data_IF_478067705503
#
_entry.id   IF_478067705503
#
_cell.length_a   1.000
_cell.length_b   1.000
_cell.length_c   1.000
_cell.angle_alpha   90.00
_cell.angle_beta   90.00
_cell.angle_gamma   90.00
#
_symmetry.space_group_name_H-M   'P 1'
#
loop_
_entity.id
_entity.type
_entity.pdbx_description
1 polymer ?
#
# COMPACT_ATOMS: atom_id res chain seq x y z
N UNK A 1 -2.98 1.09 8.17
CA UNK A 1 -3.54 0.07 8.88
C UNK A 1 -4.69 0.69 9.92
N UNK A 2 -5.19 -0.75 9.79
CA UNK A 2 -6.47 -0.93 10.63
C UNK A 2 -6.14 -1.18 12.29
N UNK A 3 -6.74 -0.63 13.25
CA UNK A 3 -6.79 -1.13 14.42
C UNK A 3 -6.67 -2.52 14.68
N UNK A 4 -6.14 -2.76 15.64
CA UNK A 4 -5.81 -4.30 15.59
C UNK A 4 -5.65 -5.73 14.30
N UNK A 5 -5.14 -4.91 13.42
CA UNK A 5 -4.06 -5.71 12.46
C UNK A 5 -3.31 -6.25 12.97
N UNK A 6 -3.61 -7.52 12.30
CA UNK A 6 -2.53 -9.05 12.77
C UNK A 6 -1.15 -8.91 11.66
N UNK A 7 0.19 -8.23 12.54
CA UNK A 7 1.42 -7.71 11.92
C UNK A 7 1.87 -9.17 10.87
N UNK A 8 1.44 -10.19 11.14
CA UNK A 8 1.41 -11.81 10.85
C UNK A 8 1.22 -11.59 9.10
N UNK A 9 0.08 -9.90 8.83
CA UNK A 9 -0.29 -10.49 7.74
C UNK A 9 0.91 -9.75 6.74
N UNK A 10 1.56 -8.66 6.88
CA UNK A 10 2.33 -7.77 6.30
C UNK A 10 3.48 -8.30 5.27
N UNK A 11 3.72 -9.34 5.51
CA UNK A 11 4.71 -10.54 4.48
C UNK A 11 3.97 -10.66 3.33
N UNK A 12 2.74 -11.18 3.74
CA UNK A 12 2.03 -11.65 2.68
C UNK A 12 1.22 -10.40 1.57
N UNK A 13 0.89 -9.57 1.99
CA UNK A 13 0.77 -7.95 1.50
C UNK A 13 1.65 -7.54 0.79
N UNK A 14 2.62 -7.32 1.26
CA UNK A 14 3.76 -6.73 0.35
C UNK A 14 4.21 -7.68 -0.70
N UNK A 15 4.24 -8.68 -0.50
CA UNK A 15 4.35 -9.96 -1.19
C UNK A 15 3.29 -9.62 -2.66
N UNK A 16 2.14 -9.65 -2.23
CA UNK A 16 1.21 -9.26 -3.41
C UNK A 16 0.95 -8.07 -3.68
N UNK A 17 1.59 -6.62 -3.39
CA UNK A 17 1.94 -5.47 -3.94
C UNK A 17 2.59 -5.60 -4.86
N UNK A 18 3.85 -6.10 -4.62
CA UNK A 18 5.03 -6.13 -5.38
C UNK A 18 4.98 -7.10 -6.62
N UNK A 19 3.97 -8.10 -6.39
CA UNK A 19 3.73 -9.20 -7.55
C UNK A 19 2.15 -9.14 -8.46
N UNK A 20 1.39 -7.38 -8.06
CA UNK A 20 0.17 -7.53 -8.74
C UNK A 20 0.70 -7.70 -9.91
N UNK A 21 -0.22 -7.63 -11.01
CA UNK A 21 0.08 -8.17 -12.55
C UNK A 21 -1.10 -6.75 -12.79
N UNK A 22 -0.63 -5.72 -12.85
CA UNK A 22 -1.18 -4.47 -12.72
C UNK A 22 -0.52 -3.63 -14.18
N UNK A 23 0.22 -4.50 -15.27
CA UNK A 23 1.28 -3.84 -15.88
C UNK A 23 0.45 -4.42 -17.50
N UNK A 24 0.73 -3.78 -18.31
CA UNK A 24 0.10 -4.43 -19.65
C UNK A 24 1.06 -5.30 -20.37
N UNK A 25 0.93 -6.35 -20.86
CA UNK A 25 1.57 -7.35 -21.57
C UNK A 25 1.64 -7.27 -23.16
N UNK A 26 2.17 -7.81 -24.04
CA UNK A 26 2.40 -7.57 -25.67
C UNK A 26 1.07 -7.71 -26.17
N UNK A 27 0.00 -8.01 -25.51
CA UNK A 27 -1.32 -8.30 -25.73
C UNK A 27 -2.16 -6.88 -25.20
N UNK A 28 -1.57 -6.06 -24.51
CA UNK A 28 -2.42 -5.26 -23.76
C UNK A 28 -3.33 -5.34 -22.45
N UNK A 29 -3.10 -7.01 -21.92
CA UNK A 29 -3.46 -7.09 -21.00
C UNK A 29 -3.08 -6.81 -19.94
N UNK A 30 -3.79 -6.62 -18.68
CA UNK A 30 -3.08 -6.31 -17.44
C UNK A 30 -2.42 -7.83 -16.78
N UNK A 31 -1.16 -7.87 -16.95
CA UNK A 31 -0.39 -9.55 -16.46
C UNK A 31 0.76 -9.36 -16.11
N UNK A 32 1.71 -8.06 -16.21
CA UNK A 32 2.84 -8.33 -15.90
C UNK A 32 3.25 -7.41 -14.21
N UNK A 33 3.95 -7.85 -13.38
CA UNK A 33 4.58 -7.33 -11.95
C UNK A 33 5.58 -6.39 -12.30
N UNK A 34 5.25 -5.01 -11.35
CA UNK A 34 6.40 -4.75 -11.25
C UNK A 34 7.87 -5.10 -10.84
N UNK A 35 7.76 -6.87 -9.91
CA UNK A 35 8.76 -7.41 -9.88
C UNK A 35 9.14 -7.96 -11.06
N UNK A 36 8.92 -8.54 -11.83
CA UNK A 36 9.18 -9.11 -13.08
C UNK A 36 9.55 -8.35 -13.91
N UNK A 37 8.79 -6.78 -14.39
CA UNK A 37 9.63 -5.58 -14.84
C UNK A 37 10.94 -4.68 -14.14
N UNK A 38 11.35 -5.11 -13.43
CA UNK A 38 12.49 -4.31 -12.03
C UNK A 38 11.86 -3.05 -12.02
N UNK A 39 10.38 -2.69 -11.65
CA UNK A 39 9.97 -1.35 -11.42
C UNK A 39 10.15 -0.77 -9.70
N UNK A 40 10.03 0.33 -10.05
CA UNK A 40 10.07 0.93 -8.53
C UNK A 40 8.75 1.10 -7.91
N UNK A 41 8.79 1.42 -6.06
CA UNK A 41 7.57 1.47 -5.89
C UNK A 41 7.67 2.52 -5.27
N UNK A 42 7.05 3.60 -4.96
CA UNK A 42 6.44 4.64 -3.80
C UNK A 42 5.43 4.29 -2.53
N UNK A 43 5.89 4.38 -1.37
CA UNK A 43 5.29 3.93 -0.02
C UNK A 43 4.92 4.61 0.61
N UNK A 44 3.57 5.42 0.48
CA UNK A 44 2.84 6.75 1.61
C UNK A 44 2.18 6.30 2.27
N UNK A 45 2.24 6.27 3.53
CA UNK A 45 1.38 6.19 4.61
C UNK A 45 0.14 7.03 4.96
N UNK A 46 -0.94 6.81 4.78
CA UNK A 46 -2.24 7.24 4.55
C UNK A 46 -3.33 6.53 5.57
N UNK A 47 -3.17 7.87 6.80
CA UNK A 47 -4.12 6.79 7.58
C UNK A 47 -5.96 7.13 7.53
N UNK A 48 -5.98 8.42 6.49
CA UNK A 48 -7.61 8.78 6.24
C UNK A 48 -8.24 7.40 5.09
N UNK A 49 -7.00 6.40 4.58
CA UNK A 49 -7.76 5.34 3.80
C UNK A 49 -8.58 4.36 4.77
N UNK A 50 -8.83 4.39 6.40
CA UNK A 50 -9.97 4.12 7.27
C UNK A 50 -11.16 5.32 7.56
N UNK A 51 -10.91 6.33 6.76
CA UNK A 51 -12.37 7.50 7.06
C UNK A 51 -13.32 6.67 6.76
N UNK A 52 -14.21 6.93 7.62
CA UNK A 52 -15.47 6.29 7.85
C UNK A 52 -16.35 7.75 7.73
N UNK A 53 -17.42 7.69 6.62
CA UNK A 53 -18.44 8.84 6.34
C UNK A 53 -19.97 8.26 6.11
N UNK A 54 -19.93 7.09 6.75
CA UNK A 54 -21.21 6.56 6.43
C UNK A 54 -22.30 7.17 7.83
N UNK A 55 -21.74 8.24 8.29
CA UNK A 55 -22.18 9.66 9.25
C UNK A 55 -21.58 10.75 8.85
N UNK A 56 -23.14 11.75 8.42
CA UNK A 56 -22.91 13.32 8.11
C UNK A 56 -21.79 13.29 7.27
N UNK A 57 -21.00 14.49 7.53
CA UNK A 57 -19.96 15.23 6.27
C UNK A 57 -18.66 15.19 6.81
N UNK A 58 -18.62 14.70 7.94
CA UNK A 58 -16.87 14.77 8.52
C UNK A 58 -16.76 13.73 8.82
N UNK A 59 -15.48 12.80 8.08
CA UNK A 59 -15.21 11.66 8.32
C UNK A 59 -14.34 11.60 9.48
N UNK A 60 -14.98 9.66 10.13
CA UNK A 60 -14.46 9.31 11.53
C UNK A 60 -13.30 8.38 11.06
N UNK A 61 -12.17 8.87 11.99
CA UNK A 61 -10.97 8.05 11.85
C UNK A 61 -10.38 6.56 12.87
N UNK A 62 -11.68 6.50 13.60
CA UNK A 62 -11.79 5.67 15.05
C UNK A 62 -11.02 3.94 14.66
N UNK A 63 -11.05 4.01 13.53
CA UNK A 63 -11.15 2.44 13.11
C UNK A 63 -9.25 2.20 12.81
N UNK A 64 -8.67 3.76 12.28
CA UNK A 64 -7.27 3.87 11.88
C UNK A 64 -6.68 3.57 13.01
N UNK A 65 -5.53 2.50 13.00
CA UNK A 65 -4.25 2.12 14.19
C UNK A 65 -3.56 3.57 14.14
N UNK A 66 -2.88 3.91 15.64
CA UNK A 66 -2.56 4.93 15.92
C UNK A 66 -0.89 4.33 16.36
N UNK A 67 -0.56 5.82 16.23
CA UNK A 67 1.24 5.82 17.08
C UNK A 67 1.85 4.75 16.94
N UNK A 68 2.62 4.33 17.61
CA UNK A 68 3.87 2.84 17.58
C UNK A 68 3.24 1.84 17.15
N UNK A 69 2.40 1.18 17.29
CA UNK A 69 1.41 0.22 16.22
C UNK A 69 1.40 0.73 14.72
N UNK A 70 0.86 1.70 14.32
CA UNK A 70 0.60 2.01 13.25
C UNK A 70 2.10 2.14 12.52
N UNK A 71 2.92 3.11 12.88
CA UNK A 71 4.39 3.27 12.53
C UNK A 71 4.98 1.56 12.33
N UNK A 72 4.96 1.07 13.77
CA UNK A 72 5.55 -0.37 13.64
C UNK A 72 5.47 -1.45 11.92
N UNK A 73 3.45 -0.99 11.55
CA UNK A 73 3.39 -1.75 10.93
C UNK A 73 3.56 -0.94 9.24
N UNK A 74 3.66 0.35 8.99
CA UNK A 74 4.22 0.66 8.29
C UNK A 74 5.87 0.43 8.03
N UNK A 75 6.62 0.31 8.88
CA UNK A 75 8.07 -0.06 8.90
C UNK A 75 8.23 -1.28 8.08
N UNK A 76 7.60 -2.14 9.13
CA UNK A 76 7.54 -3.60 8.65
C UNK A 76 7.22 -3.51 7.33
N UNK A 77 6.16 -3.42 6.84
CA UNK A 77 5.73 -3.27 5.64
C UNK A 77 6.91 -3.05 4.45
N UNK A 78 7.53 -2.03 4.81
CA UNK A 78 8.84 -0.57 3.63
C UNK A 78 10.04 -2.04 3.94
N UNK A 79 10.26 -2.83 5.07
CA UNK A 79 11.21 -3.57 5.14
C UNK A 79 10.97 -4.91 4.27
N UNK A 80 9.61 -5.42 4.09
CA UNK A 80 9.36 -6.34 3.47
C UNK A 80 9.75 -6.25 1.94
N UNK A 81 9.17 -4.91 1.73
CA UNK A 81 9.22 -4.53 0.18
C UNK A 81 10.84 -4.43 -0.32
N UNK A 82 11.50 -3.74 0.47
CA UNK A 82 13.41 -3.69 0.83
C UNK A 82 13.78 -5.17 -0.02
N UNK A 83 13.00 -5.98 1.12
CA UNK A 83 14.24 -7.15 0.77
C UNK A 83 13.44 -7.65 -0.65
N UNK A 84 11.96 -7.25 -1.18
CA UNK A 84 11.83 -7.94 -2.30
C UNK A 84 12.66 -8.15 -3.22
N UNK A 85 12.68 -9.15 -4.08
CA UNK A 85 13.78 -9.33 -5.24
C UNK A 85 13.05 -8.70 -6.38
N UNK A 86 13.87 -8.00 -7.59
CA UNK A 86 13.18 -7.70 -8.27
C UNK A 86 12.65 -6.37 -8.79
N UNK A 87 12.60 -5.71 -7.84
CA UNK A 87 11.90 -4.13 -7.77
C UNK A 87 13.60 -3.15 -7.92
N UNK A 88 13.11 -2.74 -8.82
CA UNK A 88 14.75 -1.75 -8.46
C UNK A 88 14.87 -0.71 -7.85
N UNK A 89 13.76 -0.49 -6.98
CA UNK A 89 14.07 0.41 -5.89
C UNK A 89 12.49 1.09 -4.95
N UNK A 90 12.88 1.16 -4.02
CA UNK A 90 11.60 1.03 -3.20
C UNK A 90 11.79 2.38 -2.36
N UNK A 91 11.13 3.79 -2.39
CA UNK A 91 11.40 5.24 -1.93
C UNK A 91 10.02 5.37 -1.19
N UNK A 92 10.15 6.00 -0.15
CA UNK A 92 8.83 6.38 0.83
C UNK A 92 8.76 7.66 1.18
N UNK A 93 7.54 8.23 1.72
CA UNK A 93 7.26 9.39 2.77
C UNK A 93 7.70 9.14 3.56
N UNK A 94 7.09 10.60 4.79
CA UNK A 94 7.59 10.15 5.91
C UNK A 94 6.30 9.87 6.85
N UNK A 95 6.08 8.37 7.91
CA UNK A 95 4.72 8.38 8.15
C UNK A 95 4.75 9.83 9.46
N UNK A 96 3.27 10.03 9.51
CA UNK A 96 2.53 10.80 9.90
C UNK A 96 3.21 11.88 9.68
N UNK A 97 3.74 12.20 8.41
CA UNK A 97 3.72 14.23 8.34
C UNK A 97 2.71 14.29 7.22
N UNK A 98 2.49 15.43 7.17
CA UNK A 98 1.56 16.14 6.04
C UNK A 98 2.48 16.18 4.91
N UNK A 99 2.14 15.30 4.00
CA UNK A 99 2.94 15.51 2.44
C UNK A 99 1.78 15.68 1.48
N UNK A 100 2.75 16.17 0.32
CA UNK A 100 2.62 16.59 -1.11
C UNK A 100 2.73 15.93 -1.81
N UNK A 101 1.74 14.68 -2.58
CA UNK A 101 2.24 14.05 -3.40
C UNK A 101 1.41 14.30 -5.13
N UNK A 102 2.70 14.31 -5.41
CA UNK A 102 2.32 14.39 -7.21
C UNK A 102 2.62 12.99 -7.96
N UNK A 103 1.94 12.80 -8.70
CA UNK A 103 1.87 11.70 -9.56
C UNK A 103 1.37 11.72 -10.83
N UNK A 104 1.39 11.00 -12.03
CA UNK A 104 0.35 10.80 -13.21
C UNK A 104 -0.05 9.60 -12.94
N UNK A 105 -1.20 9.25 -12.86
CA UNK A 105 -1.90 7.59 -12.65
C UNK A 105 -2.02 7.19 -14.12
N UNK A 106 -0.82 6.53 -14.78
CA UNK A 106 -1.28 6.51 -16.16
C UNK A 106 -2.03 5.08 -16.39
N UNK A 107 -3.26 5.66 -17.06
CA UNK A 107 -4.25 4.23 -17.42
C UNK A 107 -5.25 4.84 -17.29
N UNK A 108 -6.25 5.04 -16.27
CA UNK A 108 -5.62 5.68 -15.21
C UNK A 108 -5.95 3.64 -14.05
N UNK A 109 -4.98 2.98 -13.68
CA UNK A 109 -5.02 1.89 -12.67
C UNK A 109 -4.86 2.27 -11.20
N UNK A 110 -6.06 1.63 -10.70
CA UNK A 110 -6.11 1.83 -9.34
C UNK A 110 -6.78 0.74 -8.21
N UNK A 111 -6.41 -0.23 -7.20
CA UNK A 111 -6.09 -1.65 -7.17
C UNK A 111 -6.22 -1.41 -5.93
N UNK A 112 -7.47 -1.43 -4.84
CA UNK A 112 -7.64 -1.66 -3.27
C UNK A 112 -7.28 -2.87 -2.88
N UNK A 113 -6.94 -3.15 -1.64
CA UNK A 113 -6.37 -4.28 -0.71
C UNK A 113 -7.01 -4.18 0.46
N UNK A 114 -7.66 -5.02 0.64
CA UNK A 114 -8.32 -5.07 1.90
C UNK A 114 -8.08 -6.37 2.92
N UNK A 115 -7.11 -6.65 3.90
CA UNK A 115 -6.56 -7.75 4.11
C UNK A 115 -7.79 -8.35 5.12
N UNK A 116 -8.96 -7.73 5.51
CA UNK A 116 -9.80 -8.43 5.90
C UNK A 116 -10.85 -8.72 5.21
N UNK A 117 -10.58 -9.00 3.47
CA UNK A 117 -10.89 -9.57 2.80
C UNK A 117 -10.70 -10.89 2.76
N UNK A 118 -9.23 -11.48 3.39
CA UNK A 118 -8.74 -12.58 2.86
C UNK A 118 -9.07 -13.40 4.14
N UNK A 119 -10.07 -13.37 5.12
CA UNK A 119 -10.28 -14.36 6.34
C UNK A 119 -11.13 -14.69 6.05
#
# INVERSE_FOLDING_TARGET
>A
VKDGDDPAIIPKLAAKCAGLRIFADDEGKLNRSAVELGYSVLVVSNFTLYGDTSRGKRPSFIHAAKGETAKSAYDAFLQELMNTQGLKDVQHGEFGADMQVSLVNDGPVTIIIDTDEWK
#
